data_IF_282730736084
#
_entry.id   IF_282730736084
#
_cell.length_a   1.000
_cell.length_b   1.000
_cell.length_c   1.000
_cell.angle_alpha   90.00
_cell.angle_beta   90.00
_cell.angle_gamma   90.00
#
_symmetry.space_group_name_H-M   'P 1'
#
loop_
_entity.id
_entity.type
_entity.pdbx_description
1 polymer ?
#
# COMPACT_ATOMS: atom_id res chain seq x y z
N UNK A 1 39.44 47.97 7.04
CA UNK A 1 38.21 46.72 6.69
C UNK A 1 37.31 46.82 5.46
N UNK A 2 36.63 48.33 4.77
CA UNK A 2 36.08 48.45 3.63
C UNK A 2 37.19 47.94 2.16
N UNK A 3 38.17 48.31 2.91
CA UNK A 3 39.19 48.41 1.45
C UNK A 3 39.34 46.96 1.26
N UNK A 4 39.47 46.35 2.08
CA UNK A 4 39.91 44.53 2.26
C UNK A 4 38.66 43.90 1.60
N UNK A 5 37.10 43.92 2.20
CA UNK A 5 36.31 43.33 1.56
C UNK A 5 35.82 44.24 -0.27
N UNK A 6 36.07 45.48 -0.71
CA UNK A 6 35.55 45.65 -1.66
C UNK A 6 36.86 44.48 -2.83
N UNK A 7 37.98 44.07 -2.20
CA UNK A 7 39.27 43.72 -2.97
C UNK A 7 38.67 41.88 -3.07
N UNK A 8 38.29 41.89 -1.78
CA UNK A 8 37.30 40.25 -2.03
C UNK A 8 36.56 40.17 -3.00
N UNK A 9 35.34 40.72 -3.05
CA UNK A 9 33.97 41.15 -3.76
C UNK A 9 34.84 41.28 -5.20
N UNK A 10 36.10 42.01 -5.70
CA UNK A 10 36.34 42.07 -7.04
C UNK A 10 37.37 40.92 -7.47
N UNK A 11 37.72 40.03 -6.35
CA UNK A 11 38.42 38.82 -6.73
C UNK A 11 37.37 37.59 -7.00
N UNK A 12 36.22 37.87 -6.26
CA UNK A 12 35.43 37.02 -6.32
C UNK A 12 34.25 37.07 -7.73
N UNK A 13 34.01 38.31 -8.29
CA UNK A 13 32.95 38.70 -9.09
C UNK A 13 34.31 38.81 -10.52
N UNK A 14 35.45 39.17 -10.61
CA UNK A 14 36.66 39.25 -11.90
C UNK A 14 36.69 37.91 -11.66
N UNK A 15 36.96 37.01 -10.79
CA UNK A 15 37.44 35.22 -10.99
C UNK A 15 36.23 34.73 -11.88
N UNK A 16 34.68 34.97 -11.37
CA UNK A 16 33.69 34.68 -11.86
C UNK A 16 33.59 35.06 -13.77
N UNK A 17 34.00 36.12 -13.60
CA UNK A 17 33.92 36.43 -15.26
C UNK A 17 35.00 36.24 -16.48
N UNK A 18 36.17 35.88 -15.30
CA UNK A 18 37.12 35.17 -16.02
C UNK A 18 37.42 33.78 -16.08
N UNK A 19 36.05 32.76 -15.82
CA UNK A 19 35.70 31.88 -15.72
C UNK A 19 36.37 30.52 -14.73
N UNK A 20 36.86 31.06 -13.83
CA UNK A 20 38.27 30.40 -12.56
C UNK A 20 37.29 29.64 -11.81
N UNK A 21 38.10 28.44 -11.57
CA UNK A 21 37.13 27.19 -10.79
C UNK A 21 37.29 28.07 -9.50
N UNK A 22 35.83 28.00 -8.41
CA UNK A 22 35.36 28.11 -7.02
C UNK A 22 36.61 28.20 -6.32
N UNK A 23 37.39 26.97 -6.54
CA UNK A 23 39.00 26.83 -5.91
C UNK A 23 39.84 27.84 -5.80
N UNK A 24 40.24 28.57 -7.46
CA UNK A 24 41.05 29.03 -7.21
C UNK A 24 41.05 30.56 -7.17
N UNK A 25 39.47 31.02 -6.52
CA UNK A 25 38.68 32.32 -6.18
C UNK A 25 38.99 31.69 -4.92
N UNK A 26 38.99 30.99 -4.40
CA UNK A 26 39.10 31.10 -2.75
C UNK A 26 40.16 30.95 -2.37
N UNK A 27 41.30 30.46 -3.22
CA UNK A 27 42.91 30.54 -2.85
C UNK A 27 42.97 31.45 -3.16
N UNK A 28 42.96 32.56 -3.58
CA UNK A 28 43.52 34.15 -4.03
C UNK A 28 42.28 34.75 -2.46
N UNK A 29 41.41 34.75 -2.74
CA UNK A 29 40.83 35.31 -1.23
C UNK A 29 41.58 34.84 -0.21
N UNK A 30 41.83 33.81 0.00
CA UNK A 30 43.04 33.54 1.35
C UNK A 30 44.33 33.90 1.70
N UNK A 31 44.78 34.45 0.05
CA UNK A 31 46.12 34.53 0.29
C UNK A 31 45.99 36.23 0.56
N UNK A 32 44.84 37.00 -0.02
CA UNK A 32 45.14 38.20 0.03
C UNK A 32 44.38 38.24 2.08
N UNK A 33 43.76 37.36 2.76
CA UNK A 33 43.54 37.35 3.99
C UNK A 33 44.74 37.69 4.56
N UNK A 34 45.54 36.37 4.55
CA UNK A 34 46.73 35.56 5.04
C UNK A 34 47.77 37.03 4.63
N UNK A 35 47.59 37.78 3.72
CA UNK A 35 48.79 38.93 3.80
C UNK A 35 48.14 40.48 4.67
N UNK A 36 47.37 40.00 4.60
CA UNK A 36 46.29 41.19 5.80
C UNK A 36 46.22 40.67 7.36
N UNK A 37 46.59 39.79 7.28
CA UNK A 37 47.14 39.48 8.90
C UNK A 37 48.17 39.30 9.27
N UNK A 38 49.29 38.94 8.29
CA UNK A 38 51.08 39.60 7.98
C UNK A 38 51.35 40.94 8.63
N UNK A 39 50.71 41.26 8.00
CA UNK A 39 50.74 43.04 7.71
C UNK A 39 50.24 43.61 9.23
N UNK A 40 49.18 43.02 9.89
CA UNK A 40 48.91 43.60 11.05
C UNK A 40 50.09 42.98 12.40
N UNK A 41 50.67 41.86 11.80
CA UNK A 41 51.57 41.02 13.35
C UNK A 41 52.99 41.46 12.76
N UNK A 42 53.26 41.80 11.81
CA UNK A 42 55.16 42.52 11.50
C UNK A 42 54.86 44.03 11.57
N UNK A 43 54.18 44.79 10.94
CA UNK A 43 54.14 46.53 11.09
C UNK A 43 53.62 47.74 12.00
N UNK A 44 54.77 47.86 12.35
CA UNK A 44 54.26 49.23 14.00
C UNK A 44 52.48 49.60 13.58
N UNK A 45 52.18 49.70 14.84
CA UNK A 45 50.69 50.77 14.94
C UNK A 45 50.59 51.24 13.64
N UNK A 46 51.26 52.38 13.80
CA UNK A 46 51.29 53.59 13.12
C UNK A 46 51.69 53.97 11.64
N UNK A 47 52.11 52.25 10.95
CA UNK A 47 52.18 52.01 9.96
C UNK A 47 50.70 52.79 8.85
N UNK A 48 50.24 53.28 7.62
CA UNK A 48 48.99 53.40 6.98
C UNK A 48 48.28 52.66 6.15
N UNK A 49 49.52 51.33 6.32
CA UNK A 49 48.42 50.04 5.37
C UNK A 49 48.36 49.50 6.73
N UNK A 50 48.39 49.42 7.50
CA UNK A 50 47.85 49.16 9.48
C UNK A 50 46.44 49.44 9.28
N UNK A 51 46.42 50.72 9.32
CA UNK A 51 45.04 51.80 9.60
C UNK A 51 44.17 51.53 8.31
N UNK A 52 44.82 51.51 7.16
CA UNK A 52 43.89 50.89 5.23
C UNK A 52 43.52 49.60 5.64
N UNK A 53 43.99 48.67 6.70
CA UNK A 53 43.51 47.09 6.64
C UNK A 53 42.47 47.05 7.98
N UNK A 54 42.15 48.10 8.58
CA UNK A 54 41.60 47.73 10.03
C UNK A 54 41.87 48.12 11.12
N UNK A 55 43.47 48.18 11.33
CA UNK A 55 44.09 48.86 12.81
C UNK A 55 44.47 47.89 13.92
N UNK A 56 43.69 46.73 13.62
CA UNK A 56 43.59 45.91 14.94
C UNK A 56 43.59 44.40 14.16
N UNK A 57 44.26 43.42 14.80
CA UNK A 57 44.67 41.85 13.92
C UNK A 57 43.43 41.26 14.59
N UNK A 58 42.69 41.57 15.49
CA UNK A 58 41.79 40.74 16.37
C UNK A 58 41.04 40.54 15.30
N UNK A 59 40.22 41.43 14.75
CA UNK A 59 38.95 41.22 13.90
C UNK A 59 39.02 39.89 12.90
N UNK A 60 40.07 40.31 12.48
CA UNK A 60 40.93 39.08 11.27
C UNK A 60 41.16 37.88 11.76
N UNK A 61 41.70 38.03 13.04
CA UNK A 61 41.85 36.53 13.23
C UNK A 61 40.37 35.95 13.87
N UNK A 62 39.54 36.38 14.30
CA UNK A 62 38.19 36.12 14.63
C UNK A 62 37.41 35.80 13.61
N UNK A 63 37.28 36.17 11.96
CA UNK A 63 37.29 36.15 10.95
C UNK A 63 37.69 34.89 10.45
N UNK A 64 38.84 34.51 10.93
CA UNK A 64 39.90 33.21 10.04
C UNK A 64 39.10 31.89 11.07
N UNK A 65 39.08 32.01 12.33
CA UNK A 65 38.34 30.91 13.37
C UNK A 65 36.92 30.56 12.98
N UNK A 66 36.05 31.42 12.26
CA UNK A 66 35.14 31.59 12.14
C UNK A 66 34.49 30.57 10.65
N UNK A 67 35.63 31.58 9.58
CA UNK A 67 35.52 30.24 8.03
C UNK A 67 36.45 29.03 8.65
N UNK A 68 37.57 28.58 9.51
CA UNK A 68 38.24 27.30 10.44
C UNK A 68 36.94 26.51 10.78
N UNK A 69 35.83 27.05 11.78
CA UNK A 69 34.90 26.22 12.22
C UNK A 69 33.92 25.39 11.02
N UNK A 70 33.48 27.01 10.25
CA UNK A 70 32.39 26.28 9.17
C UNK A 70 33.69 25.62 8.21
N UNK A 71 34.32 25.66 8.04
CA UNK A 71 35.43 24.78 7.10
C UNK A 71 35.50 22.74 7.84
N UNK A 72 35.58 22.96 8.87
CA UNK A 72 35.76 21.67 10.33
C UNK A 72 34.11 21.23 10.02
N UNK A 73 33.09 22.11 9.89
CA UNK A 73 31.85 21.31 10.12
C UNK A 73 31.50 20.76 8.86
N UNK A 74 31.76 21.98 7.43
CA UNK A 74 31.83 20.64 6.00
C UNK A 74 32.59 19.97 5.63
N UNK A 75 33.84 19.80 6.62
CA UNK A 75 34.44 18.13 6.26
C UNK A 75 33.95 16.90 7.24
N UNK A 76 33.15 17.58 8.49
CA UNK A 76 32.49 16.51 9.42
C UNK A 76 31.45 16.02 8.27
N UNK A 77 30.66 16.69 8.21
CA UNK A 77 29.39 16.76 7.35
C UNK A 77 29.77 15.87 6.25
N UNK A 78 31.07 16.25 5.29
CA UNK A 78 31.25 15.18 4.06
C UNK A 78 31.53 13.59 4.42
N UNK A 79 31.96 13.79 5.57
CA UNK A 79 33.10 12.40 5.85
C UNK A 79 31.62 11.95 6.27
N UNK A 80 30.52 12.29 7.38
CA UNK A 80 29.57 12.03 7.54
C UNK A 80 28.75 11.10 6.31
N UNK A 81 28.10 11.85 5.26
CA UNK A 81 27.80 11.67 4.18
C UNK A 81 28.53 10.56 3.59
N UNK A 82 29.55 10.35 3.17
CA UNK A 82 29.99 9.60 2.72
C UNK A 82 30.21 8.05 3.38
N UNK A 83 29.43 8.39 4.42
CA UNK A 83 30.04 6.53 5.45
C UNK A 83 28.28 6.42 4.66
N UNK A 84 27.27 6.95 4.56
CA UNK A 84 26.36 6.83 4.54
C UNK A 84 25.68 6.39 2.69
N UNK A 85 25.62 4.80 2.55
CA UNK A 85 25.64 4.12 1.30
C UNK A 85 24.28 4.83 0.62
N UNK A 86 24.41 5.55 -0.55
CA UNK A 86 23.70 5.86 -1.68
C UNK A 86 22.04 5.27 -1.36
N UNK A 87 21.15 6.24 -0.97
CA UNK A 87 19.76 5.59 -1.42
C UNK A 87 19.62 4.47 -2.55
N UNK A 88 19.13 3.32 -2.03
CA UNK A 88 18.77 2.39 -2.88
C UNK A 88 17.64 3.13 -4.16
N UNK A 89 18.06 2.81 -5.35
CA UNK A 89 17.09 3.21 -6.12
C UNK A 89 15.69 3.22 -6.07
N UNK A 90 14.86 4.19 -5.77
CA UNK A 90 13.64 3.90 -5.50
C UNK A 90 13.38 2.96 -6.53
N UNK A 91 12.83 1.90 -6.01
CA UNK A 91 12.23 1.36 -7.12
C UNK A 91 10.99 1.54 -7.82
N UNK A 92 10.60 1.21 -8.88
CA UNK A 92 9.26 1.69 -9.38
C UNK A 92 8.47 0.62 -8.76
N UNK A 93 7.10 1.04 -7.96
CA UNK A 93 6.27 0.38 -7.33
C UNK A 93 5.71 -1.07 -8.06
N UNK A 94 6.05 -1.09 -9.38
CA UNK A 94 5.30 -2.11 -10.46
C UNK A 94 6.62 -3.00 -10.60
N UNK A 95 8.10 -2.90 -10.22
CA UNK A 95 8.90 -3.77 -10.48
C UNK A 95 9.02 -4.56 -9.44
N UNK A 96 9.59 -5.84 -9.51
CA UNK A 96 9.80 -7.01 -8.65
C UNK A 96 11.20 -7.14 -8.25
N UNK A 97 11.30 -6.70 -6.84
CA UNK A 97 12.70 -7.52 -6.36
C UNK A 97 12.95 -8.85 -6.46
N UNK A 98 14.27 -9.20 -6.56
CA UNK A 98 14.64 -10.82 -6.85
C UNK A 98 13.53 -12.02 -6.07
N UNK A 99 13.81 -11.67 -4.83
CA UNK A 99 12.90 -12.46 -3.87
C UNK A 99 11.60 -12.20 -4.38
N UNK A 100 11.03 -11.87 -4.70
CA UNK A 100 9.37 -11.52 -5.39
C UNK A 100 9.29 -12.05 -6.50
N UNK A 101 10.51 -11.94 -7.95
CA UNK A 101 10.17 -13.07 -8.52
C UNK A 101 10.64 -13.94 -8.69
N UNK A 102 11.26 -14.67 -7.35
CA UNK A 102 11.54 -16.16 -6.97
C UNK A 102 10.10 -16.94 -6.41
N UNK A 103 9.50 -15.95 -5.58
CA UNK A 103 8.41 -16.34 -5.12
C UNK A 103 7.02 -16.28 -6.03
N UNK A 104 6.83 -15.41 -7.02
CA UNK A 104 6.07 -15.95 -7.94
C UNK A 104 6.25 -16.34 -8.93
N UNK A 105 7.33 -17.14 -9.15
CA UNK A 105 7.79 -17.68 -10.21
C UNK A 105 6.61 -18.62 -10.62
N UNK A 106 6.10 -18.84 -10.11
CA UNK A 106 5.21 -20.18 -10.52
C UNK A 106 3.74 -19.57 -11.18
N UNK A 107 3.97 -17.78 -10.99
CA UNK A 107 2.73 -17.39 -11.51
C UNK A 107 2.95 -17.27 -12.66
N UNK A 108 4.08 -16.30 -12.48
CA UNK A 108 4.45 -15.90 -14.09
C UNK A 108 4.77 -16.55 -15.25
N UNK A 109 4.84 -18.19 -14.76
CA UNK A 109 5.45 -19.23 -15.73
C UNK A 109 3.64 -19.21 -16.39
N UNK A 110 2.80 -18.99 -16.19
CA UNK A 110 1.18 -19.02 -16.46
C UNK A 110 1.24 -18.57 -17.58
N UNK A 111 0.75 -19.00 -18.88
CA UNK A 111 0.45 -18.02 -19.80
C UNK A 111 -0.82 -16.89 -19.96
N UNK A 112 -1.64 -17.31 -19.45
CA UNK A 112 -2.43 -16.66 -18.69
C UNK A 112 -2.48 -15.51 -17.61
N UNK A 113 -1.36 -15.53 -16.96
CA UNK A 113 -1.35 -14.51 -15.87
C UNK A 113 0.17 -14.00 -16.40
N UNK A 114 1.45 -14.84 -16.58
CA UNK A 114 2.52 -14.00 -17.30
C UNK A 114 3.12 -12.67 -16.34
N UNK A 115 4.13 -12.56 -16.51
CA UNK A 115 4.93 -11.12 -15.78
C UNK A 115 4.03 -9.85 -15.98
N UNK A 116 2.99 -9.92 -16.93
CA UNK A 116 2.00 -8.44 -16.63
C UNK A 116 1.13 -8.89 -15.89
N UNK A 117 0.43 -10.40 -15.99
CA UNK A 117 -0.94 -10.39 -15.01
C UNK A 117 -0.19 -10.49 -13.46
N UNK A 118 0.89 -10.78 -13.29
CA UNK A 118 1.65 -10.54 -12.16
C UNK A 118 1.88 -9.19 -11.52
N UNK A 119 2.53 -8.44 -12.52
CA UNK A 119 2.33 -6.86 -12.56
C UNK A 119 1.05 -6.02 -12.19
N UNK A 120 -0.36 -6.44 -12.49
CA UNK A 120 -1.40 -6.50 -12.07
C UNK A 120 -2.05 -6.52 -11.13
N UNK A 121 -1.61 -7.63 -10.51
CA UNK A 121 -1.71 -7.81 -8.92
C UNK A 121 -1.05 -7.38 -8.08
N UNK A 122 0.31 -6.70 -7.91
CA UNK A 122 1.42 -6.47 -7.50
C UNK A 122 0.71 -4.77 -7.52
N UNK A 123 -0.13 -4.55 -8.40
CA UNK A 123 -1.20 -2.83 -8.87
C UNK A 123 -2.02 -2.95 -7.71
N UNK A 124 -2.95 -3.70 -7.78
CA UNK A 124 -4.23 -4.04 -7.67
C UNK A 124 -4.30 -3.43 -6.06
N UNK A 125 -5.59 -3.37 -5.47
CA UNK A 125 -6.00 -2.69 -4.31
C UNK A 125 -7.26 -3.99 -4.04
N UNK A 126 -7.11 -4.64 -3.14
CA UNK A 126 -8.21 -5.51 -2.62
C UNK A 126 -9.02 -5.11 -1.25
N UNK A 127 -10.06 -4.92 -1.46
CA UNK A 127 -10.84 -4.84 0.01
C UNK A 127 -11.74 -5.96 0.15
N UNK A 128 -11.54 -6.75 1.45
CA UNK A 128 -12.36 -7.98 1.99
C UNK A 128 -12.75 -7.75 3.34
N UNK A 129 -14.37 -7.83 2.98
CA UNK A 129 -15.23 -7.44 4.17
C UNK A 129 -15.35 -8.79 4.41
N UNK A 130 -15.20 -8.59 6.05
CA UNK A 130 -15.28 -10.02 6.76
C UNK A 130 -13.83 -10.82 6.85
N UNK A 131 -13.45 -11.31 7.92
CA UNK A 131 -12.17 -12.04 8.10
C UNK A 131 -12.21 -13.17 8.81
N UNK A 132 -13.73 -13.73 8.51
CA UNK A 132 -14.57 -15.11 8.94
C UNK A 132 -13.89 -16.15 8.09
N UNK A 133 -14.89 -16.98 8.02
CA UNK A 133 -14.76 -18.33 7.55
C UNK A 133 -13.99 -18.20 5.80
N UNK A 134 -15.24 -17.47 5.38
CA UNK A 134 -14.90 -17.40 4.12
C UNK A 134 -13.52 -16.53 3.63
N UNK A 135 -13.61 -15.46 4.60
CA UNK A 135 -12.24 -14.14 4.15
C UNK A 135 -10.89 -15.13 4.37
N UNK A 136 -10.87 -15.87 5.70
CA UNK A 136 -9.74 -16.42 6.03
C UNK A 136 -9.17 -16.84 4.87
N UNK A 137 -9.47 -17.68 4.19
CA UNK A 137 -8.51 -18.58 2.74
C UNK A 137 -8.77 -17.80 1.76
N UNK A 138 -9.43 -16.24 1.23
CA UNK A 138 -9.43 -15.79 0.65
C UNK A 138 -8.10 -14.90 1.22
N UNK A 139 -7.97 -13.74 2.05
CA UNK A 139 -7.30 -13.04 2.48
C UNK A 139 -5.62 -13.80 2.12
N UNK A 140 -5.19 -15.33 2.79
CA UNK A 140 -4.22 -15.91 2.66
C UNK A 140 -3.36 -15.85 1.29
N UNK A 141 -4.78 -16.04 0.65
CA UNK A 141 -4.30 -16.69 -1.33
C UNK A 141 -3.99 -14.94 -1.73
N UNK A 142 -4.97 -14.23 -1.61
CA UNK A 142 -4.73 -13.24 -2.53
C UNK A 142 -3.08 -12.36 -1.62
N UNK A 143 -2.71 -12.57 -0.60
CA UNK A 143 -1.87 -12.39 -0.17
C UNK A 143 -0.41 -13.07 -0.38
N UNK A 144 -0.53 -14.61 -0.37
CA UNK A 144 0.09 -15.18 -1.14
C UNK A 144 0.33 -15.04 -2.65
N UNK A 145 -0.54 -14.56 -3.80
CA UNK A 145 -0.80 -14.48 -5.09
C UNK A 145 -0.05 -13.11 -5.27
N UNK A 146 0.12 -12.19 -4.41
CA UNK A 146 1.20 -10.63 -4.78
C UNK A 146 0.12 -9.96 -4.70
N UNK A 147 -1.10 -9.84 -4.42
CA UNK A 147 -1.71 -8.55 -4.33
C UNK A 147 -1.18 -7.49 -4.03
N UNK A 148 -0.92 -5.97 -4.44
CA UNK A 148 -0.37 -4.95 -4.14
C UNK A 148 -1.06 -4.35 -2.57
N UNK A 149 -2.16 -4.04 -2.61
CA UNK A 149 -2.81 -3.93 -1.34
C UNK A 149 -3.92 -4.73 -0.87
N UNK A 150 -4.20 -5.01 0.72
CA UNK A 150 -4.93 -5.85 0.86
C UNK A 150 -5.87 -4.90 2.17
N UNK A 151 -7.08 -4.85 2.00
CA UNK A 151 -7.77 -4.21 2.68
C UNK A 151 -8.67 -5.12 3.50
N UNK A 152 -8.71 -5.23 5.17
CA UNK A 152 -10.00 -6.45 5.65
C UNK A 152 -10.69 -5.32 6.50
N UNK A 153 -11.25 -5.16 6.10
CA UNK A 153 -13.07 -4.54 7.42
C UNK A 153 -13.85 -5.73 7.97
N UNK A 154 -13.36 -5.76 9.84
CA UNK A 154 -14.04 -6.18 10.36
C UNK A 154 -13.99 -6.11 11.94
N UNK A 155 -15.58 -6.05 12.27
CA UNK A 155 -15.46 -5.25 13.79
C UNK A 155 -14.89 -6.80 14.94
N UNK A 156 -14.88 -7.35 14.71
CA UNK A 156 -15.19 -8.65 15.66
C UNK A 156 -13.74 -9.43 16.14
N UNK A 157 -13.41 -9.60 17.79
CA UNK A 157 -12.27 -10.80 17.65
C UNK A 157 -12.54 -12.21 18.11
N UNK A 158 -11.29 -12.64 18.07
CA UNK A 158 -11.09 -14.10 17.74
C UNK A 158 -11.56 -14.48 19.01
N UNK A 159 -12.51 -15.77 18.72
CA UNK A 159 -13.00 -16.45 19.43
C UNK A 159 -13.02 -17.81 19.17
N UNK A 160 -12.49 -18.81 20.06
CA UNK A 160 -12.24 -20.34 20.34
C UNK A 160 -13.57 -20.76 19.49
N UNK A 161 -14.49 -20.76 19.04
CA UNK A 161 -15.59 -21.17 18.16
C UNK A 161 -15.77 -20.70 16.82
N UNK A 162 -14.37 -20.38 16.63
CA UNK A 162 -13.82 -19.79 14.81
C UNK A 162 -12.93 -20.06 14.59
N UNK A 163 -11.93 -21.03 15.46
CA UNK A 163 -10.71 -21.57 14.96
C UNK A 163 -11.40 -22.86 14.22
N UNK A 164 -12.34 -23.59 14.57
CA UNK A 164 -12.61 -25.02 13.72
C UNK A 164 -12.65 -24.49 12.03
N UNK A 165 -12.80 -22.82 11.57
CA UNK A 165 -12.70 -22.79 9.86
C UNK A 165 -12.75 -21.56 9.80
N UNK A 166 -11.90 -20.56 10.54
CA UNK A 166 -11.41 -19.41 10.76
C UNK A 166 -9.91 -19.57 10.56
N UNK A 167 -9.31 -20.11 9.63
CA UNK A 167 -7.72 -20.65 9.47
C UNK A 167 -6.56 -19.88 9.25
N UNK A 168 -6.88 -18.64 9.34
CA UNK A 168 -6.32 -17.33 9.55
C UNK A 168 -5.81 -17.39 10.73
N UNK A 169 -6.66 -17.72 11.54
CA UNK A 169 -6.36 -17.16 13.35
C UNK A 169 -5.89 -18.33 13.86
N UNK A 170 -5.23 -18.19 14.74
CA UNK A 170 -4.94 -19.21 16.21
C UNK A 170 -5.32 -19.43 17.26
N UNK A 171 -4.89 -20.32 17.95
CA UNK A 171 -5.48 -20.52 19.32
C UNK A 171 -5.01 -19.37 20.39
N UNK A 172 -3.43 -18.97 20.12
CA UNK A 172 -2.14 -18.01 20.86
C UNK A 172 -3.18 -16.60 20.44
N UNK A 173 -4.09 -16.32 19.44
CA UNK A 173 -4.51 -15.20 19.10
C UNK A 173 -6.22 -14.76 19.95
N UNK A 174 -6.29 -15.68 20.51
CA UNK A 174 -8.23 -15.79 20.86
C UNK A 174 -7.95 -14.56 21.59
N UNK A 175 -9.17 -13.63 21.73
CA UNK A 175 -9.58 -12.08 21.93
C UNK A 175 -8.65 -11.01 21.88
N UNK A 176 -7.83 -11.24 20.70
CA UNK A 176 -7.30 -10.57 19.94
C UNK A 176 -8.34 -10.01 18.28
N UNK A 177 -8.19 -8.72 17.56
CA UNK A 177 -8.91 -8.29 16.71
C UNK A 177 -8.93 -8.71 15.51
N UNK A 178 -10.09 -9.36 14.77
CA UNK A 178 -9.62 -10.18 13.66
C UNK A 178 -9.09 -9.70 12.90
N UNK A 179 -9.52 -8.18 12.39
CA UNK A 179 -8.23 -7.80 11.26
C UNK A 179 -6.64 -7.22 11.66
N UNK A 180 -6.60 -7.66 12.94
CA UNK A 180 -4.71 -7.46 13.35
C UNK A 180 -4.59 -9.08 13.55
N UNK A 181 -5.26 -10.10 13.75
CA UNK A 181 -4.75 -11.58 13.40
C UNK A 181 -4.81 -11.86 12.10
N UNK A 182 -5.53 -11.40 11.53
CA UNK A 182 -5.30 -11.67 9.82
C UNK A 182 -4.09 -11.28 9.37
N UNK A 183 -3.41 -9.78 10.01
CA UNK A 183 -2.59 -9.01 9.49
C UNK A 183 -1.44 -9.59 9.89
N UNK A 184 -1.32 -10.66 11.28
CA UNK A 184 0.07 -11.44 12.05
C UNK A 184 0.30 -12.15 10.46
N UNK A 185 -0.85 -12.95 10.12
CA UNK A 185 -1.04 -14.16 9.35
C UNK A 185 -0.30 -13.88 7.46
N UNK A 186 -1.04 -12.88 7.41
CA UNK A 186 -0.73 -12.65 5.97
C UNK A 186 0.82 -11.85 5.88
N UNK A 187 1.24 -10.77 6.78
CA UNK A 187 2.90 -10.47 6.76
C UNK A 187 3.50 -11.64 7.29
N UNK A 188 3.37 -12.91 7.83
CA UNK A 188 4.28 -13.83 8.13
C UNK A 188 4.56 -14.96 6.31
N UNK A 189 3.15 -14.88 5.78
CA UNK A 189 2.96 -15.08 4.67
C UNK A 189 3.47 -14.90 3.15
N UNK A 190 3.58 -13.04 3.58
CA UNK A 190 3.95 -12.46 2.41
C UNK A 190 4.53 -10.73 2.77
N UNK A 191 5.41 -10.59 3.01
CA UNK A 191 6.49 -8.99 4.24
C UNK A 191 5.89 -7.86 2.78
N UNK A 192 5.75 -8.38 1.38
CA UNK A 192 5.87 -7.49 0.24
C UNK A 192 4.36 -7.15 0.05
N UNK A 193 3.15 -7.54 0.37
CA UNK A 193 2.01 -6.73 0.38
C UNK A 193 1.89 -6.12 1.60
N UNK A 194 0.97 -4.77 0.95
CA UNK A 194 0.52 -3.41 1.95
C UNK A 194 -0.35 -3.76 2.79
N UNK A 195 -0.80 -3.72 3.85
CA UNK A 195 -2.26 -4.27 4.75
C UNK A 195 -2.79 -3.52 5.20
N UNK A 196 -3.92 -3.12 5.03
CA UNK A 196 -4.85 -2.01 5.54
C UNK A 196 -5.77 -2.70 6.87
N UNK A 197 -5.73 -2.59 8.14
CA UNK A 197 -6.70 -3.10 9.08
C UNK A 197 -8.04 -2.08 9.14
N UNK A 198 -9.50 -2.40 8.98
CA UNK A 198 -10.17 -1.39 9.37
C UNK A 198 -11.05 -2.31 10.91
N UNK A 199 -10.41 -2.06 11.49
CA UNK A 199 -11.02 -2.40 13.37
C UNK A 199 -12.71 -2.06 13.24
N UNK A 200 -13.68 -2.23 12.51
CA UNK A 200 -15.16 -1.24 12.71
C UNK A 200 -15.71 -1.99 11.72
N UNK A 201 -17.05 -1.84 12.34
CA UNK A 201 -18.37 -2.37 11.37
C UNK A 201 -18.46 -1.46 9.90
N UNK A 202 -18.80 -2.29 8.88
CA UNK A 202 -18.90 -1.77 7.58
C UNK A 202 -20.61 -0.76 7.72
N UNK A 203 -20.49 0.37 7.80
CA UNK A 203 -22.02 1.36 7.88
C UNK A 203 -22.12 1.99 6.45
N UNK A 204 -23.46 2.59 6.44
CA UNK A 204 -23.79 3.20 5.31
C UNK A 204 -22.85 4.41 4.73
N UNK A 205 -22.62 5.32 6.24
CA UNK A 205 -21.60 6.72 6.16
C UNK A 205 -20.26 6.25 5.54
N UNK A 206 -19.93 4.99 5.63
CA UNK A 206 -18.21 5.34 5.70
C UNK A 206 -18.45 4.28 4.18
N UNK A 207 -19.47 3.44 3.62
CA UNK A 207 -19.18 2.39 2.69
C UNK A 207 -18.70 3.10 1.25
N UNK A 208 -19.43 4.07 1.00
CA UNK A 208 -19.30 4.17 -0.76
C UNK A 208 -17.74 4.66 -0.79
N UNK A 209 -17.38 5.64 0.62
CA UNK A 209 -16.10 6.62 0.36
C UNK A 209 -14.91 5.26 1.08
N UNK A 210 -14.85 4.37 1.61
CA UNK A 210 -13.98 3.09 1.46
C UNK A 210 -13.81 1.87 0.23
N UNK A 211 -14.94 2.04 -0.39
CA UNK A 211 -15.26 1.01 -1.45
C UNK A 211 -14.80 1.72 -2.82
N UNK A 212 -14.57 3.22 -2.42
CA UNK A 212 -13.53 3.84 -3.83
C UNK A 212 -12.24 3.77 -4.20
N UNK A 213 -11.89 3.54 -2.55
CA UNK A 213 -9.94 3.59 -3.08
C UNK A 213 -9.51 1.76 -3.65
N UNK A 214 -10.81 1.05 -3.44
CA UNK A 214 -9.94 -0.16 -3.77
C UNK A 214 -10.61 -0.83 -5.22
N UNK A 215 -10.17 -1.77 -5.93
CA UNK A 215 -9.85 -2.12 -7.60
C UNK A 215 -11.48 -2.97 -7.37
N UNK A 216 -11.39 -3.93 -6.41
CA UNK A 216 -12.22 -4.97 -6.13
C UNK A 216 -12.78 -5.32 -4.63
N UNK A 217 -14.16 -5.95 -4.51
CA UNK A 217 -14.33 -5.97 -3.08
C UNK A 217 -14.57 -7.29 -3.26
N UNK A 218 -13.92 -8.11 -1.71
CA UNK A 218 -14.64 -9.31 -1.40
C UNK A 218 -15.75 -9.05 -0.52
N UNK A 219 -16.91 -9.99 -0.90
CA UNK A 219 -17.62 -10.22 0.32
C UNK A 219 -17.72 -11.67 1.27
N UNK A 220 -17.01 -11.83 2.39
CA UNK A 220 -17.48 -13.46 2.83
C UNK A 220 -18.08 -13.04 4.49
N UNK A 221 -18.82 -12.04 4.31
CA UNK A 221 -19.70 -11.82 5.58
C UNK A 221 -21.23 -12.54 5.68
N UNK A 222 -20.78 -13.02 6.99
CA UNK A 222 -22.21 -14.14 7.19
C UNK A 222 -23.56 -13.52 7.74
N UNK A 223 -23.93 -12.35 7.34
CA UNK A 223 -25.07 -11.41 7.80
C UNK A 223 -25.33 -10.74 6.34
N UNK A 224 -27.07 -10.81 6.27
CA UNK A 224 -27.86 -10.97 4.96
C UNK A 224 -27.68 -9.35 5.47
N UNK A 225 -27.52 -8.00 6.24
CA UNK A 225 -27.76 -6.63 6.21
C UNK A 225 -26.21 -6.16 5.45
N UNK A 226 -25.51 -6.81 5.76
CA UNK A 226 -24.10 -6.13 5.22
C UNK A 226 -23.23 -6.48 3.71
N UNK A 227 -24.43 -7.83 3.21
CA UNK A 227 -24.26 -8.59 2.08
C UNK A 227 -24.93 -7.47 1.31
N UNK A 228 -26.46 -6.80 1.86
CA UNK A 228 -26.53 -6.03 0.88
C UNK A 228 -26.36 -4.38 0.53
N UNK A 229 -25.70 -4.20 2.01
CA UNK A 229 -24.83 -2.84 2.06
C UNK A 229 -23.87 -2.77 1.42
N UNK A 230 -22.98 -3.35 1.19
CA UNK A 230 -22.35 -4.05 0.70
C UNK A 230 -22.15 -3.84 -0.92
N UNK A 231 -23.14 -4.82 -1.55
CA UNK A 231 -23.66 -4.54 -2.70
C UNK A 231 -24.13 -3.38 -3.02
N UNK A 232 -25.31 -2.49 -2.73
CA UNK A 232 -25.33 -1.00 -2.98
C UNK A 232 -24.00 -0.22 -3.00
N UNK A 233 -22.95 -0.26 -2.07
CA UNK A 233 -22.67 0.74 -1.89
C UNK A 233 -20.86 0.13 -3.44
N UNK A 234 -20.93 -1.00 -3.72
CA UNK A 234 -20.12 -1.59 -4.64
C UNK A 234 -20.85 -1.13 -5.72
N UNK A 235 -22.17 -1.41 -6.12
CA UNK A 235 -22.66 -0.60 -7.44
C UNK A 235 -22.45 1.19 -7.40
N UNK A 236 -23.06 1.41 -6.24
CA UNK A 236 -22.94 3.01 -6.39
C UNK A 236 -21.33 3.63 -6.68
N UNK A 237 -20.32 2.89 -6.13
CA UNK A 237 -18.56 2.98 -6.56
C UNK A 237 -18.24 2.65 -7.67
N UNK A 238 -19.28 1.96 -8.62
CA UNK A 238 -18.55 0.98 -9.82
C UNK A 238 -17.43 0.18 -10.22
N UNK A 239 -17.38 -0.58 -8.33
CA UNK A 239 -16.06 -1.55 -8.43
C UNK A 239 -17.20 -2.75 -8.48
N UNK A 240 -16.44 -4.17 -9.02
CA UNK A 240 -16.57 -4.81 -9.23
C UNK A 240 -17.23 -5.93 -7.90
N UNK A 241 -17.61 -7.04 -7.12
CA UNK A 241 -18.22 -7.66 -6.23
C UNK A 241 -17.69 -9.07 -6.25
N UNK A 242 -17.04 -9.58 -5.93
CA UNK A 242 -17.20 -11.01 -5.50
C UNK A 242 -17.61 -11.34 -4.29
N UNK A 243 -19.00 -12.14 -4.10
CA UNK A 243 -19.57 -12.86 -2.92
C UNK A 243 -19.43 -13.79 -2.87
N UNK A 244 -19.23 -14.36 -2.03
CA UNK A 244 -19.10 -15.79 -1.41
C UNK A 244 -20.07 -16.22 -0.10
N UNK A 245 -21.45 -17.29 -0.08
CA UNK A 245 -22.06 -17.43 0.82
C UNK A 245 -21.86 -18.84 1.30
N UNK A 246 -22.05 -19.27 2.21
CA UNK A 246 -22.07 -20.86 2.65
C UNK A 246 -23.26 -21.08 3.78
N UNK A 247 -23.62 -22.06 3.50
CA UNK A 247 -24.55 -22.95 4.80
C UNK A 247 -24.59 -24.38 4.43
N UNK A 248 -24.20 -24.76 6.24
CA UNK A 248 -24.31 -26.38 6.60
C UNK A 248 -23.38 -27.07 5.50
N UNK A 249 -23.19 -27.44 4.53
CA UNK A 249 -22.47 -28.21 3.43
C UNK A 249 -22.62 -27.56 1.70
N UNK A 250 -23.39 -26.60 1.77
CA UNK A 250 -23.31 -25.86 0.67
C UNK A 250 -22.99 -24.52 0.34
N UNK A 251 -22.59 -24.23 -0.49
CA UNK A 251 -21.26 -22.88 -0.96
C UNK A 251 -21.80 -22.11 -2.05
N UNK A 252 -21.89 -20.90 -2.25
CA UNK A 252 -22.18 -20.61 -3.32
C UNK A 252 -20.93 -18.81 -4.07
N UNK A 253 -20.70 -18.93 -4.89
CA UNK A 253 -20.25 -17.92 -5.36
C UNK A 253 -20.68 -17.25 -7.06
N UNK A 254 -20.24 -16.07 -6.55
CA UNK A 254 -20.51 -14.95 -7.78
C UNK A 254 -19.67 -13.42 -8.48
N UNK A 255 -19.50 -13.04 -9.57
CA UNK A 255 -18.71 -11.97 -9.84
C UNK A 255 -20.03 -11.09 -10.28
N UNK A 256 -20.41 -10.11 -9.60
CA UNK A 256 -21.59 -9.06 -9.64
C UNK A 256 -20.73 -7.93 -9.99
N UNK A 257 -20.99 -7.44 -11.25
CA UNK A 257 -20.26 -6.44 -12.15
C UNK A 257 -21.35 -5.61 -12.84
N UNK A 258 -22.11 -4.85 -12.48
CA UNK A 258 -23.26 -4.12 -13.05
C UNK A 258 -22.69 -2.96 -14.61
N UNK A 259 -21.34 -2.82 -14.24
CA UNK A 259 -20.49 -1.53 -14.67
C UNK A 259 -19.82 -2.39 -16.34
N UNK A 260 -19.71 -3.76 -16.32
CA UNK A 260 -19.39 -4.24 -17.50
C UNK A 260 -20.68 -5.10 -17.86
N UNK A 261 -21.57 -5.04 -17.62
CA UNK A 261 -22.92 -5.61 -18.15
C UNK A 261 -23.06 -6.47 -17.34
N UNK A 262 -22.68 -6.91 -16.18
CA UNK A 262 -23.27 -8.24 -15.01
C UNK A 262 -24.16 -7.81 -14.81
N UNK A 263 -25.33 -9.10 -13.38
CA UNK A 263 -25.84 -8.64 -12.05
C UNK A 263 -24.95 -8.22 -11.28
N UNK A 264 -26.20 -7.05 -10.64
CA UNK A 264 -25.50 -6.94 -9.31
C UNK A 264 -26.07 -8.00 -8.27
N UNK A 265 -26.15 -8.26 -6.82
CA UNK A 265 -26.23 -9.15 -6.14
C UNK A 265 -27.69 -8.93 -5.92
N UNK A 266 -28.61 -7.94 -5.92
CA UNK A 266 -30.37 -7.59 -5.70
C UNK A 266 -30.70 -7.77 -7.29
N UNK A 267 -29.80 -8.38 -8.12
CA UNK A 267 -30.85 -9.27 -9.11
C UNK A 267 -30.72 -10.72 -9.26
N UNK A 268 -30.05 -11.36 -8.00
CA UNK A 268 -30.38 -12.72 -8.10
C UNK A 268 -31.09 -12.91 -6.85
N UNK A 269 -31.19 -12.17 -6.03
CA UNK A 269 -31.65 -12.28 -4.48
C UNK A 269 -31.96 -10.57 -4.26
N UNK A 270 -33.25 -10.61 -5.31
CA UNK A 270 -34.23 -9.62 -4.81
C UNK A 270 -34.65 -9.22 -3.50
N UNK A 271 -35.25 -9.77 -2.69
CA UNK A 271 -35.62 -10.08 -1.55
C UNK A 271 -34.92 -10.24 -0.26
N UNK A 272 -34.83 -9.46 0.84
CA UNK A 272 -34.51 -9.84 1.72
C UNK A 272 -34.95 -11.17 2.77
N UNK A 273 -34.40 -12.72 3.47
CA UNK A 273 -34.99 -13.26 4.23
C UNK A 273 -35.45 -12.29 5.28
N UNK A 274 -36.65 -12.70 5.68
CA UNK A 274 -37.02 -12.45 7.01
C UNK A 274 -35.55 -12.23 7.84
N UNK A 275 -35.66 -11.55 9.31
CA UNK A 275 -34.97 -12.19 10.39
C UNK A 275 -35.88 -13.06 10.28
N UNK A 276 -34.72 -14.21 10.96
CA UNK A 276 -34.68 -15.62 11.30
C UNK A 276 -35.58 -16.56 10.61
N UNK A 277 -35.40 -16.48 9.50
CA UNK A 277 -36.01 -17.44 8.40
C UNK A 277 -34.68 -17.92 7.80
N UNK A 278 -33.73 -17.72 8.03
CA UNK A 278 -32.07 -18.62 7.33
C UNK A 278 -31.14 -17.90 8.63
N UNK A 279 -30.92 -19.24 9.28
CA UNK A 279 -30.18 -19.38 10.41
C UNK A 279 -28.38 -18.65 9.75
N UNK A 280 -28.05 -18.08 10.75
CA UNK A 280 -26.50 -18.13 10.69
C UNK A 280 -25.29 -19.00 10.92
N UNK A 281 -24.35 -19.30 10.18
CA UNK A 281 -23.47 -20.58 10.54
C UNK A 281 -23.50 -20.57 11.86
N UNK A 282 -23.54 -19.47 12.87
CA UNK A 282 -23.12 -20.10 14.29
C UNK A 282 -24.40 -20.68 14.29
N UNK A 283 -25.58 -20.88 13.90
CA UNK A 283 -27.17 -21.27 14.63
C UNK A 283 -27.02 -22.82 13.88
N UNK A 284 -27.01 -22.77 12.12
CA UNK A 284 -27.43 -24.18 12.05
C UNK A 284 -25.90 -24.97 11.40
N UNK A 285 -25.11 -24.82 12.23
CA UNK A 285 -23.53 -24.94 11.76
C UNK A 285 -22.95 -24.90 10.23
N UNK A 286 -21.94 -25.10 9.97
CA UNK A 286 -21.25 -25.20 9.14
C UNK A 286 -19.94 -26.12 9.06
N UNK A 287 -19.64 -27.18 7.76
CA UNK A 287 -18.73 -28.13 7.68
C UNK A 287 -17.30 -27.24 7.53
N UNK A 288 -16.62 -27.68 8.45
CA UNK A 288 -15.29 -26.81 8.63
C UNK A 288 -14.24 -26.46 6.84
N UNK A 289 -14.14 -27.40 6.48
CA UNK A 289 -13.34 -27.44 5.07
C UNK A 289 -14.40 -25.94 3.73
N UNK A 290 -15.34 -26.34 4.10
CA UNK A 290 -16.39 -25.93 3.37
C UNK A 290 -16.29 -24.16 2.98
N UNK A 291 -15.45 -23.28 3.65
CA UNK A 291 -15.12 -22.18 4.13
C UNK A 291 -13.98 -22.01 3.76
N UNK A 292 -13.25 -22.91 3.76
CA UNK A 292 -11.79 -22.95 3.07
C UNK A 292 -11.56 -23.50 1.21
N UNK A 293 -12.75 -23.79 0.98
CA UNK A 293 -13.37 -24.50 -0.34
C UNK A 293 -13.60 -23.50 -1.24
N UNK A 294 -14.61 -22.48 -0.82
CA UNK A 294 -14.95 -21.31 -1.32
C UNK A 294 -14.88 -20.30 -1.11
N UNK A 295 -14.04 -19.80 0.01
CA UNK A 295 -13.03 -18.65 0.24
C UNK A 295 -11.67 -18.88 -0.38
N UNK A 296 -11.45 -19.69 -1.03
CA UNK A 296 -10.43 -19.80 -2.24
C UNK A 296 -10.37 -19.93 -3.44
N UNK A 297 -11.68 -20.41 -3.49
CA UNK A 297 -12.24 -20.21 -5.00
C UNK A 297 -12.90 -18.53 -5.52
N UNK A 298 -12.99 -17.69 -3.79
CA UNK A 298 -13.15 -16.56 -4.18
C UNK A 298 -11.86 -15.66 -4.41
N UNK A 299 -10.58 -16.28 -4.22
CA UNK A 299 -9.43 -15.33 -4.20
C UNK A 299 -8.95 -15.88 -5.75
N UNK A 300 -9.51 -16.98 -5.96
CA UNK A 300 -8.85 -17.70 -7.18
C UNK A 300 -9.79 -16.62 -8.44
N UNK A 301 -11.10 -16.65 -8.18
CA UNK A 301 -12.47 -15.54 -8.76
C UNK A 301 -11.44 -14.08 -8.86
N UNK A 302 -11.01 -13.74 -7.99
CA UNK A 302 -10.08 -12.25 -7.99
C UNK A 302 -8.84 -12.25 -8.63
N UNK A 303 -7.71 -13.53 -8.44
CA UNK A 303 -6.82 -13.26 -9.24
C UNK A 303 -7.29 -13.41 -10.93
N UNK A 304 -7.86 -14.40 -11.00
CA UNK A 304 -9.16 -14.28 -12.44
C UNK A 304 -9.16 -13.00 -13.14
N UNK A 305 -10.07 -12.08 -12.49
CA UNK A 305 -10.45 -10.40 -12.68
C UNK A 305 -9.19 -9.72 -12.67
N UNK A 306 -8.22 -9.55 -11.87
CA UNK A 306 -7.63 -8.64 -11.84
C UNK A 306 -6.46 -8.73 -12.96
N UNK A 307 -6.26 -10.23 -12.97
CA UNK A 307 -5.29 -10.23 -14.28
C UNK A 307 -5.73 -10.91 -15.68
N UNK A 308 -7.13 -11.12 -15.68
CA UNK A 308 -7.73 -10.98 -17.03
C UNK A 308 -7.68 -12.53 -17.74
N UNK A 309 -7.17 -13.46 -16.43
CA UNK A 309 -6.92 -14.70 -16.70
C UNK A 309 -8.35 -15.29 -16.99
N UNK A 310 -8.62 -16.72 -18.73
CA UNK A 310 -9.72 -17.42 -18.62
C UNK A 310 -11.09 -16.33 -18.31
N UNK A 311 -11.86 -17.07 -17.77
CA UNK A 311 -13.16 -16.85 -17.76
C UNK A 311 -13.91 -16.64 -16.00
N UNK A 312 -14.75 -15.43 -15.94
CA UNK A 312 -14.80 -14.96 -14.47
C UNK A 312 -16.41 -15.60 -14.29
N UNK A 313 -16.73 -15.74 -12.94
CA UNK A 313 -17.93 -16.01 -12.93
C UNK A 313 -19.13 -14.71 -13.24
N UNK A 314 -18.74 -13.31 -13.87
CA UNK A 314 -19.27 -12.52 -14.23
C UNK A 314 -21.10 -12.88 -15.24
N UNK A 315 -22.05 -12.80 -14.18
CA UNK A 315 -23.13 -13.12 -15.12
C UNK A 315 -23.40 -14.58 -15.07
N UNK A 316 -22.88 -15.86 -13.67
CA UNK A 316 -22.79 -16.52 -13.83
C UNK A 316 -22.71 -17.02 -12.19
N UNK A 317 -23.09 -18.19 -11.40
CA UNK A 317 -23.69 -17.95 -9.91
C UNK A 317 -22.95 -19.48 -9.97
N UNK A 318 -22.15 -19.87 -9.41
CA UNK A 318 -21.91 -21.32 -8.96
C UNK A 318 -22.45 -21.57 -7.79
N UNK A 319 -22.80 -23.29 -7.27
CA UNK A 319 -23.43 -23.55 -6.68
C UNK A 319 -22.00 -24.72 -6.24
N UNK A 320 -22.00 -24.82 -5.14
CA UNK A 320 -21.35 -26.39 -4.58
C UNK A 320 -21.71 -26.97 -3.25
N UNK A 321 -22.30 -28.49 -3.68
CA UNK A 321 -22.88 -28.92 -2.61
C UNK A 321 -21.55 -29.99 -2.57
N UNK A 322 -20.38 -29.62 -1.07
CA UNK A 322 -19.47 -30.72 -0.87
C UNK A 322 -19.70 -31.74 0.26
N UNK A 323 -21.18 -31.88 0.78
CA UNK A 323 -22.06 -33.11 0.73
C UNK A 323 -21.68 -34.96 -0.21
N UNK A 324 -21.99 -33.66 -1.43
CA UNK A 324 -22.36 -34.92 -2.78
C UNK A 324 -20.89 -34.70 -3.78
N UNK A 325 -19.97 -33.90 -3.27
CA UNK A 325 -19.09 -33.16 -4.20
C UNK A 325 -19.52 -32.53 -5.91
N UNK A 326 -21.01 -32.54 -6.00
CA UNK A 326 -21.21 -31.25 -6.86
C UNK A 326 -21.04 -29.58 -7.18
N UNK A 327 -21.04 -29.85 -8.37
CA UNK A 327 -20.67 -27.73 -8.39
C UNK A 327 -22.09 -27.93 -9.90
N UNK A 328 -22.19 -26.81 -9.69
CA UNK A 328 -23.70 -26.39 -10.56
C UNK A 328 -23.46 -24.81 -10.82
N UNK A 329 -23.47 -24.97 -12.05
CA UNK A 329 -23.39 -23.54 -12.50
C UNK A 329 -24.27 -22.87 -13.52
N UNK A 330 -25.32 -22.18 -12.80
CA UNK A 330 -26.44 -21.67 -13.55
C UNK A 330 -26.18 -19.78 -13.89
N UNK A 331 -26.90 -19.72 -14.86
CA UNK A 331 -26.63 -18.42 -15.14
C UNK A 331 -27.54 -16.93 -15.01
N UNK A 332 -27.02 -16.35 -14.72
CA UNK A 332 -27.64 -14.92 -13.93
C UNK A 332 -27.61 -13.83 -14.90
N UNK A 333 -28.79 -13.20 -15.06
CA UNK A 333 -28.98 -11.74 -15.46
C UNK A 333 -29.21 -10.68 -15.03
N UNK A 334 -28.74 -9.60 -15.55
CA UNK A 334 -29.24 -8.27 -14.97
C UNK A 334 -31.03 -7.99 -15.12
N UNK A 335 -31.47 -7.58 -14.16
CA UNK A 335 -32.49 -7.19 -14.39
C UNK A 335 -32.95 -5.43 -14.39
N UNK A 336 -33.57 -5.11 -15.33
CA UNK A 336 -34.00 -3.86 -15.88
C UNK A 336 -34.41 -3.06 -14.60
N UNK A 337 -35.55 -3.78 -14.02
CA UNK A 337 -36.59 -3.36 -12.84
C UNK A 337 -35.44 -3.70 -11.27
N UNK A 338 -34.43 -3.57 -11.65
CA UNK A 338 -33.89 -3.63 -10.04
C UNK A 338 -33.68 -2.46 -9.44
N UNK A 339 -33.34 -2.45 -8.27
CA UNK A 339 -33.40 -1.00 -7.43
C UNK A 339 -32.23 -0.82 -6.88
N UNK A 340 -31.63 -1.43 -7.55
CA UNK A 340 -29.97 -0.88 -7.25
C UNK A 340 -29.13 -0.77 -8.57
N UNK A 341 -29.47 -1.86 -9.72
CA UNK A 341 -28.56 -1.90 -10.68
C UNK A 341 -29.07 -0.83 -12.07
N UNK A 342 -30.60 -1.13 -11.69
CA UNK A 342 -31.57 -0.39 -12.66
C UNK A 342 -31.38 0.59 -13.87
N UNK A 343 -30.67 1.24 -13.08
CA UNK A 343 -30.30 2.85 -13.49
C UNK A 343 -29.22 3.07 -14.14
N UNK A 344 -28.13 2.06 -14.15
CA UNK A 344 -26.71 1.86 -14.34
C UNK A 344 -26.52 1.55 -15.46
N UNK A 345 -26.91 2.97 -16.63
CA UNK A 345 -26.81 1.95 -18.07
C UNK A 345 -25.38 2.11 -18.49
#
# INVERSE_FOLDING_TARGET
>A
MLLVASLLVVIWGGGALLRLSAQRRVAAMAAVWALVVLTHLILPPEAGLRLATGGDARGWLVLGGVVAVVGLYRLVIRALKARVPPPAPVADPASFGAVELDRYARHIILREIGGPGQKRLKAAKVLVVGAGGLGSPALLYLAASGVGTIGVIDADLVDNSNLQRQIIHADARIGMAKVQSALVAMRALNPFVSLRPYQRRLTEDIAADLLADYDLILDGTDNFDTRYLVNRSAVAAGKPLISGAITQWEGQLSLFDPGQGGPCYACVFPTRPAPGMVPSCAEAGVAAPLPGIIGSMMAMEAVKHLTGAGETLRGRLMIHDALYAETRVIAVKRRSDCPVCGGTA
#
